data_IF_414990117595
#
_entry.id   IF_414990117595
#
_cell.length_a   1.000
_cell.length_b   1.000
_cell.length_c   1.000
_cell.angle_alpha   90.00
_cell.angle_beta   90.00
_cell.angle_gamma   90.00
#
_symmetry.space_group_name_H-M   'P 1'
#
loop_
_entity.id
_entity.type
_entity.pdbx_description
1 polymer ?
#
# COMPACT_ATOMS: atom_id res chain seq x y z
N UNK A 1 -12.09 -8.12 37.16
CA UNK A 1 -11.77 -9.48 36.37
C UNK A 1 -11.64 -9.28 34.94
N UNK A 2 -11.41 -8.33 34.28
CA UNK A 2 -11.63 -7.85 33.07
C UNK A 2 -10.39 -7.28 31.93
N UNK A 3 -9.20 -7.06 32.90
CA UNK A 3 -7.79 -6.39 32.36
C UNK A 3 -6.65 -7.85 31.63
N UNK A 4 -7.22 -8.89 31.91
CA UNK A 4 -6.12 -10.27 31.42
C UNK A 4 -7.32 -10.91 29.82
N UNK A 5 -8.32 -10.56 30.03
CA UNK A 5 -8.95 -11.00 28.54
C UNK A 5 -8.71 -10.01 27.21
N UNK A 6 -8.31 -8.75 27.60
CA UNK A 6 -8.03 -7.89 26.79
C UNK A 6 -6.67 -8.04 26.15
N UNK A 7 -5.88 -8.68 27.00
CA UNK A 7 -4.71 -8.30 26.98
C UNK A 7 -4.33 -9.66 25.98
N UNK A 8 -5.08 -10.47 26.42
CA UNK A 8 -4.93 -12.23 25.19
C UNK A 8 -5.17 -11.99 24.13
N UNK A 9 -6.20 -11.31 23.53
CA UNK A 9 -6.26 -10.77 22.42
C UNK A 9 -6.05 -10.05 21.39
N UNK A 10 -5.43 -9.29 22.29
CA UNK A 10 -3.89 -8.24 21.20
C UNK A 10 -3.04 -8.76 20.96
N UNK A 11 -2.48 -9.85 22.03
CA UNK A 11 -1.34 -10.93 21.42
C UNK A 11 -1.46 -11.61 20.23
N UNK A 12 -2.54 -11.96 20.04
CA UNK A 12 -2.73 -13.32 19.13
C UNK A 12 -3.08 -12.35 17.46
N UNK A 13 -3.45 -11.73 17.98
CA UNK A 13 -3.43 -10.29 16.41
C UNK A 13 -2.33 -9.67 16.32
N UNK A 14 -1.37 -9.58 17.43
CA UNK A 14 0.25 -8.73 17.07
C UNK A 14 1.17 -10.41 16.67
N UNK A 15 0.68 -11.31 16.88
CA UNK A 15 1.70 -12.69 16.42
C UNK A 15 0.98 -12.73 14.69
N UNK A 16 0.14 -12.42 14.68
CA UNK A 16 -0.32 -12.92 13.06
C UNK A 16 0.07 -11.87 12.11
N UNK A 17 0.52 -10.51 12.62
CA UNK A 17 1.22 -9.48 11.86
C UNK A 17 2.41 -9.16 12.26
N UNK A 18 3.04 -9.85 13.15
CA UNK A 18 4.81 -10.36 13.52
C UNK A 18 5.43 -11.49 12.49
N UNK A 19 4.36 -12.27 12.69
CA UNK A 19 4.44 -13.65 11.62
C UNK A 19 3.84 -13.56 10.25
N UNK A 20 4.14 -12.76 9.67
CA UNK A 20 3.22 -12.46 8.42
C UNK A 20 3.87 -13.63 7.17
N UNK A 21 3.49 -14.83 6.93
CA UNK A 21 3.81 -15.21 5.89
C UNK A 21 4.16 -14.58 4.67
N UNK A 22 5.56 -14.98 4.48
CA UNK A 22 6.03 -14.27 3.04
C UNK A 22 4.92 -14.83 2.10
N UNK A 23 4.20 -15.45 2.18
CA UNK A 23 2.71 -15.69 1.14
C UNK A 23 2.05 -14.53 0.90
N UNK A 24 1.88 -14.25 1.90
CA UNK A 24 0.81 -12.47 2.14
C UNK A 24 1.89 -11.67 0.81
N UNK A 25 2.91 -10.83 1.46
CA UNK A 25 3.71 -10.35 0.67
C UNK A 25 4.16 -10.98 -1.05
N UNK A 26 4.13 -11.98 -1.43
CA UNK A 26 3.86 -12.49 -2.20
C UNK A 26 2.72 -12.56 -3.30
N UNK A 27 1.85 -13.13 -2.69
CA UNK A 27 0.07 -12.92 -2.82
C UNK A 27 -0.39 -11.28 -3.35
N UNK A 28 -0.35 -10.29 -2.72
CA UNK A 28 0.08 -8.84 -2.71
C UNK A 28 0.73 -8.89 -4.02
N UNK A 29 2.14 -8.77 -4.11
CA UNK A 29 2.56 -8.63 -5.45
C UNK A 29 2.35 -9.43 -6.52
N UNK A 30 2.14 -10.54 -6.67
CA UNK A 30 1.38 -11.02 -7.49
C UNK A 30 -0.11 -10.63 -7.78
N UNK A 31 -0.94 -10.02 -7.04
CA UNK A 31 -2.67 -9.46 -7.32
C UNK A 31 -1.51 -7.86 -8.23
N UNK A 32 -1.06 -6.95 -7.50
CA UNK A 32 -0.82 -6.06 -8.40
C UNK A 32 -0.12 -6.48 -10.25
N UNK A 33 0.28 -7.24 -10.53
CA UNK A 33 0.31 -7.77 -11.60
C UNK A 33 -0.71 -8.66 -12.50
N UNK A 34 -1.09 -9.27 -11.50
CA UNK A 34 -2.84 -9.51 -11.93
C UNK A 34 -3.02 -8.69 -12.23
N UNK A 35 -3.58 -7.43 -11.56
CA UNK A 35 -4.27 -6.09 -11.62
C UNK A 35 -4.21 -5.69 -12.95
N UNK A 36 -3.00 -5.40 -12.91
CA UNK A 36 -2.47 -4.63 -14.16
C UNK A 36 -2.67 -5.32 -15.06
N UNK A 37 -2.51 -6.58 -15.60
CA UNK A 37 -2.88 -7.70 -16.62
C UNK A 37 -4.33 -7.61 -16.86
N UNK A 38 -4.88 -7.55 -16.06
CA UNK A 38 -6.88 -7.78 -16.15
C UNK A 38 -6.86 -6.16 -16.63
N UNK A 39 -6.36 -5.22 -16.29
CA UNK A 39 -7.18 -3.95 -16.10
C UNK A 39 -6.58 -3.69 -17.55
N UNK A 40 -5.63 -3.89 -18.30
CA UNK A 40 -5.27 -3.94 -19.51
C UNK A 40 -6.01 -4.82 -20.54
N UNK A 41 -6.07 -6.03 -20.60
CA UNK A 41 -6.89 -7.44 -20.86
C UNK A 41 -8.42 -6.52 -21.44
N UNK A 42 -9.29 -5.80 -20.50
CA UNK A 42 -10.39 -5.31 -20.47
C UNK A 42 -10.14 -3.81 -21.33
N UNK A 43 -9.25 -3.21 -21.10
CA UNK A 43 -9.39 -1.87 -21.97
C UNK A 43 -8.95 -1.86 -23.37
N UNK A 44 -8.04 -3.29 -23.62
CA UNK A 44 -7.24 -3.18 -24.98
C UNK A 44 -8.71 -3.53 -26.35
N UNK A 45 -9.39 -3.37 -25.99
CA UNK A 45 -10.40 -3.77 -27.02
C UNK A 45 -10.86 -3.30 -28.28
N UNK A 46 -10.61 -3.38 -29.30
CA UNK A 46 -10.20 -3.20 -30.21
C UNK A 46 -9.13 -2.50 -30.90
N UNK A 47 -7.81 -2.81 -30.00
CA UNK A 47 -6.27 -2.62 -30.56
C UNK A 47 -6.01 -3.09 -31.59
N UNK A 48 -5.03 -2.77 -32.46
CA UNK A 48 -4.31 -4.13 -33.29
C UNK A 48 -3.59 -4.75 -32.76
N UNK A 49 -3.46 -6.08 -32.94
CA UNK A 49 -2.68 -7.65 -31.90
C UNK A 49 -1.28 -6.68 -31.69
N UNK A 50 -0.33 -6.30 -32.30
CA UNK A 50 0.90 -5.66 -31.86
C UNK A 50 1.10 -4.46 -30.59
N UNK A 51 -0.18 -3.91 -31.10
CA UNK A 51 -0.22 -2.44 -29.97
C UNK A 51 -1.03 -3.15 -28.61
N UNK A 52 -1.87 -4.11 -28.95
CA UNK A 52 -2.31 -4.95 -27.89
C UNK A 52 -1.28 -5.99 -26.88
N UNK A 53 -0.29 -6.41 -27.69
CA UNK A 53 0.51 -7.27 -26.70
C UNK A 53 1.53 -6.40 -26.52
N UNK A 54 2.04 -5.30 -26.85
CA UNK A 54 2.77 -4.05 -26.04
C UNK A 54 1.99 -3.29 -25.01
N UNK A 55 0.90 -2.91 -25.05
CA UNK A 55 0.07 -2.69 -23.57
C UNK A 55 0.13 -3.63 -22.54
N UNK A 56 -0.22 -5.14 -23.22
CA UNK A 56 -0.34 -5.60 -22.13
C UNK A 56 0.99 -6.06 -21.31
N UNK A 57 2.16 -6.18 -22.09
CA UNK A 57 3.56 -6.25 -21.49
C UNK A 57 3.84 -4.89 -20.95
N UNK A 58 3.51 -3.48 -21.06
CA UNK A 58 3.61 -2.49 -20.55
C UNK A 58 3.06 -1.97 -19.27
N UNK A 59 1.80 -2.71 -19.40
CA UNK A 59 0.74 -2.74 -18.10
C UNK A 59 1.18 -3.63 -17.12
N UNK A 60 1.68 -5.20 -17.30
CA UNK A 60 2.44 -6.09 -16.68
C UNK A 60 3.68 -5.66 -15.76
N UNK A 61 4.89 -5.17 -16.39
CA UNK A 61 5.81 -4.76 -15.71
C UNK A 61 5.53 -3.77 -15.18
N UNK A 62 4.64 -2.52 -15.42
CA UNK A 62 4.13 -1.53 -14.66
C UNK A 62 4.01 -1.89 -13.34
N UNK A 63 2.13 -2.83 -13.19
CA UNK A 63 2.51 -3.78 -12.34
C UNK A 63 3.09 -4.02 -11.20
N UNK A 64 3.76 -5.49 -12.01
CA UNK A 64 4.63 -5.76 -11.06
C UNK A 64 5.93 -4.49 -10.50
N UNK A 65 6.39 -3.38 -10.76
CA UNK A 65 7.52 -2.53 -10.82
C UNK A 65 6.41 -1.73 -9.43
N UNK A 66 5.30 -1.00 -9.85
CA UNK A 66 4.60 -0.41 -8.40
C UNK A 66 4.57 -1.68 -7.25
N UNK A 67 3.94 -2.63 -7.79
CA UNK A 67 3.95 -3.68 -6.26
C UNK A 67 5.56 -3.65 -5.76
N UNK A 68 6.66 -3.85 -6.73
CA UNK A 68 7.89 -4.03 -5.85
C UNK A 68 7.92 -2.63 -5.36
N UNK A 69 7.54 -1.27 -5.40
CA UNK A 69 7.79 -0.20 -4.89
C UNK A 69 7.54 -0.11 -3.74
N UNK A 70 5.60 -0.28 -3.77
CA UNK A 70 4.81 -0.39 -2.58
C UNK A 70 4.83 -1.07 -1.46
N UNK A 71 5.46 -2.80 -2.09
CA UNK A 71 6.37 -3.59 -0.95
C UNK A 71 7.70 -3.61 -0.58
N UNK A 72 8.90 -2.98 -1.22
CA UNK A 72 10.05 -2.83 -1.14
C UNK A 72 9.98 -1.62 -0.29
N UNK A 73 10.17 -0.41 -1.56
CA UNK A 73 10.61 1.04 -1.23
C UNK A 73 9.96 1.79 -0.18
N UNK A 74 8.31 1.76 0.23
CA UNK A 74 7.43 2.49 0.80
C UNK A 74 7.85 2.32 2.17
N UNK A 75 8.01 0.85 2.56
CA UNK A 75 8.06 0.56 4.08
C UNK A 75 9.64 0.76 4.38
N UNK A 76 10.25 0.75 3.51
CA UNK A 76 12.06 1.34 3.68
C UNK A 76 11.73 2.75 3.85
N UNK A 77 11.07 3.86 3.42
CA UNK A 77 11.01 4.96 3.16
C UNK A 77 10.15 5.53 4.71
N UNK A 78 9.02 4.81 4.22
CA UNK A 78 8.00 4.94 5.81
C UNK A 78 9.09 4.33 7.40
N UNK A 79 9.59 3.66 7.17
CA UNK A 79 10.20 3.54 8.61
C UNK A 79 11.75 4.77 8.83
N UNK A 80 12.37 4.74 7.40
CA UNK A 80 13.44 6.04 7.58
C UNK A 80 12.65 7.13 8.34
N UNK A 81 11.30 7.72 7.35
CA UNK A 81 11.08 8.92 7.97
C UNK A 81 10.22 8.87 9.49
N UNK A 82 9.97 7.68 9.72
CA UNK A 82 9.14 7.81 11.29
C UNK A 82 10.36 8.41 12.15
N UNK A 83 11.61 7.26 11.87
CA UNK A 83 12.64 7.49 12.95
C UNK A 83 13.66 9.03 12.76
N UNK A 84 13.52 9.17 11.80
CA UNK A 84 13.61 10.85 11.56
C UNK A 84 12.97 11.96 12.11
N UNK A 85 11.45 11.31 12.34
CA UNK A 85 10.47 12.55 12.39
C UNK A 85 10.37 12.56 14.24
N UNK A 86 11.12 11.19 14.79
CA UNK A 86 10.51 11.10 16.34
C UNK A 86 9.34 10.83 16.91
N UNK A 87 8.69 10.05 15.43
CA UNK A 87 7.24 9.83 15.76
C UNK A 87 6.55 8.51 15.81
N UNK A 88 5.50 7.97 16.28
CA UNK A 88 4.46 7.30 16.92
C UNK A 88 5.49 5.56 16.01
N UNK A 89 6.26 4.67 16.29
CA UNK A 89 6.48 3.56 15.82
C UNK A 89 8.68 3.35 15.43
N UNK A 90 9.12 4.11 16.72
CA UNK A 90 10.50 3.93 16.93
C UNK A 90 10.86 1.97 16.93
N UNK A 91 9.51 1.74 17.67
CA UNK A 91 9.77 0.06 17.76
C UNK A 91 9.53 -0.63 16.14
N UNK A 92 8.55 -0.12 14.90
CA UNK A 92 8.38 -0.47 13.92
C UNK A 92 9.86 -1.08 13.04
N UNK A 93 9.70 -2.49 13.20
CA UNK A 93 10.67 -2.66 12.54
C UNK A 93 9.89 -2.68 11.24
N UNK A 94 11.10 -3.04 9.67
CA UNK A 94 10.79 -2.52 8.15
C UNK A 94 9.81 -4.13 7.82
N UNK A 95 9.80 -5.35 8.31
CA UNK A 95 8.96 -6.10 7.95
C UNK A 95 7.45 -6.31 8.67
N UNK A 96 7.61 -5.23 9.52
CA UNK A 96 5.84 -5.26 10.32
C UNK A 96 5.17 -4.14 9.45
N UNK A 97 5.67 -3.05 8.95
CA UNK A 97 5.55 -1.88 8.01
C UNK A 97 4.75 -2.45 6.87
N UNK A 98 5.82 -3.45 6.12
CA UNK A 98 5.65 -3.78 4.94
C UNK A 98 4.54 -4.92 5.07
N UNK A 99 4.17 -5.46 6.11
CA UNK A 99 3.17 -6.47 6.22
C UNK A 99 1.88 -5.73 6.31
N UNK A 100 1.33 -4.96 6.91
CA UNK A 100 0.55 -3.71 7.20
C UNK A 100 0.71 -3.03 6.03
N UNK A 101 1.60 -2.34 5.18
CA UNK A 101 1.40 -1.97 3.92
C UNK A 101 0.37 -3.85 2.78
N UNK A 102 0.95 -4.89 2.89
CA UNK A 102 -0.28 -5.52 2.12
C UNK A 102 -1.10 -5.94 2.41
N UNK A 103 -1.64 -5.71 3.60
CA UNK A 103 -2.89 -5.78 4.44
C UNK A 103 -3.51 -4.50 3.43
N UNK A 104 -3.08 -3.32 3.80
CA UNK A 104 -3.65 -2.09 3.41
C UNK A 104 -3.80 -2.04 1.62
N UNK A 105 -3.29 -3.12 0.76
CA UNK A 105 -3.19 -2.82 -0.47
C UNK A 105 -4.61 -3.44 -1.19
N UNK A 106 -5.35 -4.90 -0.14
CA UNK A 106 -6.10 -5.95 -0.67
C UNK A 106 -7.46 -4.80 -1.07
N UNK A 107 -7.76 -3.91 -0.18
CA UNK A 107 -9.04 -3.49 -0.56
C UNK A 107 -8.89 -2.48 -1.97
N UNK A 108 -8.00 -1.62 -2.18
CA UNK A 108 -7.52 -0.78 -3.44
C UNK A 108 -6.97 -1.99 -4.73
N UNK A 109 -6.60 -2.70 -4.50
CA UNK A 109 -6.54 -4.30 -5.56
C UNK A 109 -7.51 -4.99 -5.95
N UNK A 110 -8.88 -5.09 -4.78
CA UNK A 110 -10.05 -5.30 -5.22
C UNK A 110 -11.02 -4.32 -5.80
N UNK A 111 -10.77 -3.26 -5.52
CA UNK A 111 -11.58 -1.96 -5.97
C UNK A 111 -11.33 -2.11 -7.64
N UNK A 112 -10.15 -1.49 -7.54
CA UNK A 112 -9.26 -1.95 -8.93
C UNK A 112 -9.82 -2.65 -9.83
N UNK A 113 -9.90 -3.95 -9.52
CA UNK A 113 -10.04 -4.89 -10.19
C UNK A 113 -11.58 -4.43 -10.71
N UNK A 114 -12.25 -4.10 -9.85
CA UNK A 114 -13.96 -4.13 -9.98
C UNK A 114 -14.12 -2.93 -10.97
N UNK A 115 -12.95 -2.02 -10.79
CA UNK A 115 -13.58 -0.75 -11.78
C UNK A 115 -12.99 -0.82 -13.26
N UNK A 116 -11.87 -1.67 -13.45
CA UNK A 116 -11.86 -2.51 -14.99
C UNK A 116 -13.17 -2.97 -15.47
N UNK A 117 -14.08 -3.93 -14.22
CA UNK A 117 -14.92 -4.61 -14.85
C UNK A 117 -16.21 -4.08 -15.18
N UNK A 118 -16.44 -3.46 -14.69
CA UNK A 118 -17.73 -2.69 -14.31
C UNK A 118 -17.71 -1.64 -15.05
N UNK A 119 -16.23 -0.72 -15.56
CA UNK A 119 -16.18 1.04 -16.64
C UNK A 119 -16.36 1.91 -15.30
N UNK A 120 -17.06 1.56 -13.49
CA UNK A 120 -17.08 2.47 -12.96
C UNK A 120 -16.10 2.81 -12.25
N UNK A 121 -15.18 3.91 -13.00
CA UNK A 121 -13.97 4.17 -12.51
C UNK A 121 -14.20 4.88 -10.44
N UNK A 122 -14.54 5.48 -10.44
CA UNK A 122 -14.90 6.12 -8.74
C UNK A 122 -14.77 5.10 -7.91
N UNK A 123 -14.93 3.72 -8.41
CA UNK A 123 -15.17 2.83 -6.96
C UNK A 123 -13.54 2.69 -6.24
N UNK A 124 -12.60 2.62 -7.48
CA UNK A 124 -11.20 3.23 -7.12
C UNK A 124 -11.07 3.78 -6.02
N UNK A 125 -11.52 5.46 -5.71
CA UNK A 125 -11.61 5.94 -4.51
C UNK A 125 -12.13 5.76 -3.16
N UNK A 126 -12.97 4.54 -3.25
CA UNK A 126 -13.54 3.79 -2.31
C UNK A 126 -12.42 3.37 -1.84
N UNK A 127 -11.87 2.24 -2.73
CA UNK A 127 -10.84 1.56 -2.37
C UNK A 127 -9.55 2.07 -1.52
N UNK A 128 -9.18 2.59 -2.34
CA UNK A 128 -8.13 3.80 -1.60
C UNK A 128 -8.69 4.15 0.18
N UNK A 129 -9.45 4.93 0.05
CA UNK A 129 -9.98 5.34 1.52
C UNK A 129 -10.19 4.08 2.34
N UNK A 130 -10.49 3.35 1.94
CA UNK A 130 -10.89 1.58 2.97
C UNK A 130 -9.30 1.31 3.07
N UNK A 131 -8.05 1.35 2.31
CA UNK A 131 -6.97 0.80 2.24
C UNK A 131 -6.32 1.93 3.63
N UNK A 132 -6.62 3.14 3.36
CA UNK A 132 -6.16 4.13 4.57
C UNK A 132 -5.94 4.01 5.80
N UNK A 133 -8.19 3.67 5.77
CA UNK A 133 -8.55 3.11 7.13
C UNK A 133 -7.56 2.03 8.04
N UNK A 134 -7.59 1.05 6.51
CA UNK A 134 -6.95 -0.54 7.24
C UNK A 134 -5.20 -0.11 7.62
N UNK A 135 -4.84 0.89 7.15
CA UNK A 135 -3.25 1.09 7.03
C UNK A 135 -3.21 1.82 8.43
N UNK A 136 -3.86 2.92 8.42
CA UNK A 136 -3.67 3.35 9.80
C UNK A 136 -4.03 2.62 10.65
N UNK A 137 -5.20 1.44 11.15
CA UNK A 137 -5.67 0.82 11.67
C UNK A 137 -4.76 -0.41 12.52
N UNK A 138 -4.29 -1.11 10.81
CA UNK A 138 -3.03 -1.81 11.35
C UNK A 138 -1.87 -1.31 12.07
N UNK A 139 -1.71 -0.03 11.44
CA UNK A 139 0.15 0.33 12.28
C UNK A 139 -0.44 0.97 13.73
N UNK A 140 -1.61 1.63 13.81
CA UNK A 140 -2.47 1.74 15.34
C UNK A 140 -1.96 0.22 16.55
N UNK A 141 -2.12 -0.89 15.71
CA UNK A 141 -2.20 -2.50 16.59
C UNK A 141 -0.55 -2.43 16.18
N UNK A 142 -0.01 -2.81 15.41
CA UNK A 142 1.33 -3.08 15.57
C UNK A 142 2.04 -2.04 16.51
N UNK A 143 1.73 -1.14 16.67
CA UNK A 143 2.73 -0.26 17.40
C UNK A 143 1.73 0.38 18.89
N UNK A 144 1.62 -0.62 19.19
CA UNK A 144 0.26 -0.22 20.56
C UNK A 144 -0.30 1.60 21.13
N UNK A 145 -0.57 1.76 19.74
CA UNK A 145 -0.96 3.48 20.10
C UNK A 145 -2.22 3.79 20.08
N UNK A 146 -2.48 4.99 19.99
CA UNK A 146 -4.43 5.17 19.47
C UNK A 146 -4.44 5.83 18.30
N UNK A 147 -5.56 5.81 17.57
CA UNK A 147 -5.99 5.11 15.97
C UNK A 147 -5.45 6.71 15.61
N UNK A 148 -5.50 7.88 15.99
CA UNK A 148 -5.50 8.97 16.24
C UNK A 148 -4.26 9.61 16.03
N UNK A 149 -3.26 8.88 16.85
CA UNK A 149 -2.16 9.00 17.09
C UNK A 149 -1.33 8.43 15.81
N UNK A 150 -1.33 7.01 15.11
CA UNK A 150 -1.39 6.73 13.88
C UNK A 150 -1.73 7.24 12.79
N UNK A 151 -3.33 7.86 12.51
CA UNK A 151 -3.56 8.70 11.69
C UNK A 151 -2.37 10.21 11.80
N UNK A 152 -2.45 10.64 12.26
CA UNK A 152 -1.29 12.28 12.48
C UNK A 152 -0.11 11.80 12.15
N UNK A 153 0.66 10.99 12.34
CA UNK A 153 1.81 10.40 11.91
C UNK A 153 1.37 9.80 10.44
N UNK A 154 0.72 8.66 10.15
CA UNK A 154 0.57 8.24 8.58
C UNK A 154 0.48 9.86 8.09
N UNK A 155 -0.42 10.84 8.13
CA UNK A 155 -0.86 12.12 7.25
C UNK A 155 0.51 12.80 7.41
N UNK A 156 1.62 13.12 8.25
CA UNK A 156 2.82 13.98 8.27
C UNK A 156 3.38 12.96 7.65
N UNK A 157 4.08 11.80 7.50
CA UNK A 157 4.92 11.06 6.52
C UNK A 157 4.31 11.35 4.72
N UNK A 158 3.07 10.80 4.80
CA UNK A 158 2.45 11.64 3.12
C UNK A 158 2.58 12.83 3.28
N UNK A 159 2.55 13.77 3.59
CA UNK A 159 2.67 15.21 3.64
C UNK A 159 4.46 15.43 3.33
N UNK A 160 4.77 14.64 3.66
CA UNK A 160 6.62 15.17 3.71
C UNK A 160 6.64 14.65 2.67
N UNK A 161 6.33 13.35 1.93
CA UNK A 161 6.19 12.25 0.77
C UNK A 161 6.41 13.45 -0.24
N UNK A 162 4.65 14.12 -0.86
CA UNK A 162 4.04 14.90 -1.40
C UNK A 162 4.63 16.41 -1.60
N UNK A 163 5.04 16.83 -0.87
CA UNK A 163 6.15 17.66 -0.50
C UNK A 163 7.60 17.35 -1.18
N UNK A 164 8.15 16.01 -0.97
CA UNK A 164 9.26 15.74 -1.97
C UNK A 164 9.28 15.56 -3.22
N UNK A 165 7.93 15.17 -3.73
CA UNK A 165 7.57 14.79 -5.14
C UNK A 165 7.30 16.46 -5.74
N UNK A 166 6.33 17.25 -5.15
CA UNK A 166 6.22 18.27 -5.44
C UNK A 166 7.75 19.43 -5.92
N UNK A 167 8.46 19.44 -4.84
CA UNK A 167 10.23 20.06 -5.08
C UNK A 167 10.78 18.67 -6.36
N UNK A 168 11.11 17.59 -5.94
CA UNK A 168 11.75 16.66 -7.17
C UNK A 168 10.75 17.58 -8.59
N UNK A 169 9.93 17.97 -9.08
CA UNK A 169 9.29 17.97 -10.08
C UNK A 169 9.47 19.81 -10.22
N UNK A 170 9.75 20.18 -9.14
CA UNK A 170 10.25 21.67 -9.74
C UNK A 170 11.51 21.79 -9.99
N UNK A 171 12.77 21.21 -9.16
CA UNK A 171 14.10 21.37 -9.94
C UNK A 171 14.24 20.42 -11.00
N UNK A 172 13.61 19.61 -11.70
CA UNK A 172 13.36 18.73 -12.56
C UNK A 172 13.22 19.82 -13.70
N UNK A 173 12.09 20.46 -13.68
CA UNK A 173 11.26 21.30 -14.61
C UNK A 173 12.40 22.96 -14.57
N UNK A 174 12.91 23.29 -13.70
CA UNK A 174 13.94 24.17 -13.39
C UNK A 174 15.64 23.95 -14.45
N UNK A 175 15.73 22.51 -14.38
CA UNK A 175 16.51 22.15 -15.09
C UNK A 175 16.37 21.90 -16.73
N UNK A 176 15.38 22.06 -17.06
CA UNK A 176 14.80 21.45 -18.70
C UNK A 176 14.54 22.45 -19.51
#
# INVERSE_FOLDING_TARGET
MTLTATLIDSSAHLDLIRRTPRRLLWGVFAAYGLTALITALVQSGGLAPNLRLGLLTLSTLSGLLAGALVLGLYPLVFTFLSRKLGGVGEESDVPQIRSVTALAMIPTLITTLLAAVSGFGPITLLGGLLSTVVFIYALSLANGTDMLAAMKHTFLIWGVLLGLLILLNIVIKAGS
#
